data_IF_564484776488
#
_entry.id   IF_564484776488
#
_cell.length_a   1.000
_cell.length_b   1.000
_cell.length_c   1.000
_cell.angle_alpha   90.00
_cell.angle_beta   90.00
_cell.angle_gamma   90.00
#
_symmetry.space_group_name_H-M   'P 1'
#
loop_
_entity.id
_entity.type
_entity.pdbx_description
1 polymer ?
#
# COMPACT_ATOMS: atom_id res chain seq x y z
N UNK A 1 -27.45 -15.32 14.24
CA UNK A 1 -27.86 -14.97 13.14
C UNK A 1 -27.69 -14.53 11.70
N UNK A 2 -26.07 -14.18 12.00
CA UNK A 2 -25.35 -13.99 10.98
C UNK A 2 -24.65 -15.63 10.11
N UNK A 3 -24.18 -16.46 11.00
CA UNK A 3 -23.82 -17.67 10.58
C UNK A 3 -25.37 -18.42 10.05
N UNK A 4 -26.38 -18.42 10.32
CA UNK A 4 -27.63 -19.05 10.07
C UNK A 4 -27.82 -18.31 9.01
N UNK A 5 -28.03 -16.91 8.42
CA UNK A 5 -28.24 -16.38 6.63
C UNK A 5 -27.08 -16.69 5.97
N UNK A 6 -25.83 -16.65 6.67
CA UNK A 6 -25.19 -16.55 5.42
C UNK A 6 -24.28 -17.32 5.00
N UNK A 7 -23.86 -18.67 5.46
CA UNK A 7 -23.17 -19.96 5.24
C UNK A 7 -21.28 -19.60 5.15
N UNK A 8 -21.04 -18.38 5.67
CA UNK A 8 -19.91 -18.01 5.59
C UNK A 8 -19.12 -19.31 5.98
N UNK A 9 -18.00 -19.80 5.70
CA UNK A 9 -16.86 -20.42 6.65
C UNK A 9 -15.98 -19.90 6.66
N UNK A 10 -15.81 -19.92 7.80
CA UNK A 10 -14.77 -18.59 8.97
C UNK A 10 -14.75 -17.74 9.35
N UNK A 11 -16.21 -16.97 9.70
CA UNK A 11 -17.01 -16.04 9.56
C UNK A 11 -16.90 -15.88 11.12
N UNK A 12 -16.31 -15.41 12.28
CA UNK A 12 -16.64 -15.57 13.43
C UNK A 12 -17.20 -14.28 14.15
N UNK A 13 -17.36 -12.91 13.89
CA UNK A 13 -17.37 -11.86 14.27
C UNK A 13 -17.28 -10.86 13.35
N UNK A 14 -18.31 -9.55 13.47
CA UNK A 14 -17.96 -8.06 12.84
C UNK A 14 -17.97 -7.42 13.37
N UNK A 15 -16.91 -6.63 12.97
CA UNK A 15 -15.94 -5.41 13.63
C UNK A 15 -16.71 -4.19 13.04
N UNK A 16 -17.19 -2.70 13.88
CA UNK A 16 -17.86 -1.44 13.29
C UNK A 16 -16.54 -0.66 14.18
N UNK A 17 -16.22 0.27 13.22
CA UNK A 17 -15.20 1.40 13.38
C UNK A 17 -15.80 2.72 12.43
N UNK A 18 -16.63 3.37 13.92
CA UNK A 18 -16.25 5.30 13.11
C UNK A 18 -15.21 5.59 13.33
N UNK A 19 -14.77 5.99 12.02
CA UNK A 19 -13.72 7.18 11.76
C UNK A 19 -14.02 8.50 11.90
N UNK A 20 -13.24 9.75 12.29
CA UNK A 20 -13.77 10.80 12.30
C UNK A 20 -12.50 11.67 11.35
N UNK A 21 -12.67 12.09 10.24
CA UNK A 21 -11.34 12.60 9.85
C UNK A 21 -12.18 14.22 9.33
N UNK A 22 -11.17 15.24 10.23
CA UNK A 22 -11.06 16.15 10.65
C UNK A 22 -10.27 17.01 9.49
N UNK A 23 -10.68 17.91 8.80
CA UNK A 23 -9.77 19.33 7.81
C UNK A 23 -10.36 20.81 8.41
N UNK A 24 -9.37 21.37 8.04
CA UNK A 24 -9.86 23.04 8.24
C UNK A 24 -11.20 23.72 8.58
N UNK A 25 -11.51 23.13 7.14
CA UNK A 25 -12.97 23.40 7.25
C UNK A 25 -13.89 22.52 7.21
N UNK A 26 -13.60 21.28 7.89
CA UNK A 26 -14.99 19.78 6.89
C UNK A 26 -14.35 18.63 8.22
N UNK A 27 -15.28 18.53 8.64
CA UNK A 27 -15.55 17.39 9.67
C UNK A 27 -16.36 16.50 9.19
N UNK A 28 -15.61 15.46 8.72
CA UNK A 28 -16.50 13.87 8.37
C UNK A 28 -16.41 12.91 9.00
N UNK A 29 -17.59 12.28 9.31
CA UNK A 29 -17.82 10.74 9.95
C UNK A 29 -18.49 9.67 9.08
N UNK A 30 -17.41 8.68 8.94
CA UNK A 30 -17.52 7.15 8.17
C UNK A 30 -17.93 5.77 9.41
N UNK A 31 -18.83 5.43 9.13
CA UNK A 31 -18.94 3.96 9.64
C UNK A 31 -18.17 2.52 8.81
N UNK A 32 -17.45 1.97 8.64
CA UNK A 32 -16.60 1.00 8.18
C UNK A 32 -17.38 -0.38 9.08
N UNK A 33 -17.54 -1.55 8.19
CA UNK A 33 -17.85 -2.39 9.00
C UNK A 33 -17.04 -3.70 8.20
N UNK A 34 -16.56 -4.34 9.01
CA UNK A 34 -15.48 -5.12 9.17
C UNK A 34 -15.90 -6.92 9.29
N UNK A 35 -15.83 -7.92 8.32
CA UNK A 35 -15.69 -9.51 8.84
C UNK A 35 -14.45 -10.05 9.01
N UNK A 36 -14.51 -10.44 10.47
CA UNK A 36 -13.36 -10.97 11.06
C UNK A 36 -13.98 -12.57 11.20
N UNK A 37 -12.04 -13.21 10.57
CA UNK A 37 -12.34 -15.19 11.05
C UNK A 37 -12.11 -14.87 12.52
N UNK A 38 -11.58 -13.86 13.28
CA UNK A 38 -11.19 -14.05 14.55
C UNK A 38 -12.35 -12.85 15.64
N UNK A 39 -12.90 -13.08 16.44
CA UNK A 39 -13.37 -12.18 17.57
C UNK A 39 -12.19 -11.72 18.60
N UNK A 40 -12.00 -10.14 17.57
CA UNK A 40 -10.59 -9.29 18.20
C UNK A 40 -11.29 -8.29 19.41
N UNK A 41 -10.38 -8.14 20.32
CA UNK A 41 -11.24 -7.06 20.95
C UNK A 41 -11.05 -5.34 20.23
N UNK A 42 -11.75 -4.73 21.13
CA UNK A 42 -12.31 -3.26 20.14
C UNK A 42 -10.58 -2.30 19.99
N UNK A 43 -9.97 -2.53 20.96
CA UNK A 43 -8.69 -2.25 20.73
C UNK A 43 -7.59 -3.05 19.62
N UNK A 44 -7.73 -3.82 19.76
CA UNK A 44 -6.96 -5.07 18.81
C UNK A 44 -7.61 -4.72 17.26
N UNK A 45 -9.01 -4.70 16.97
CA UNK A 45 -9.45 -4.15 15.95
C UNK A 45 -9.18 -2.88 15.42
N UNK A 46 -9.22 -1.60 16.30
CA UNK A 46 -8.36 -0.52 15.81
C UNK A 46 -7.19 -0.51 15.07
N UNK A 47 -6.46 -1.17 16.31
CA UNK A 47 -4.83 -1.31 15.75
C UNK A 47 -4.10 -1.96 14.69
N UNK A 48 -5.11 -3.50 14.22
CA UNK A 48 -4.84 -3.97 12.59
C UNK A 48 -5.42 -3.04 11.72
N UNK A 49 -6.89 -2.44 11.78
CA UNK A 49 -7.47 -1.75 10.80
C UNK A 49 -6.89 -0.02 10.88
N UNK A 50 -5.94 0.07 11.76
CA UNK A 50 -4.35 0.87 11.42
C UNK A 50 -3.65 0.57 10.95
N UNK A 51 -2.93 0.02 11.43
CA UNK A 51 -1.77 -1.14 10.54
C UNK A 51 -1.92 -1.41 8.82
N UNK A 52 -3.45 -1.61 8.61
CA UNK A 52 -3.73 -2.16 7.10
C UNK A 52 -3.30 -0.93 6.82
N UNK A 53 -4.51 0.27 6.91
CA UNK A 53 -4.51 1.65 6.43
C UNK A 53 -2.70 2.31 6.45
N UNK A 54 -1.67 1.89 7.11
CA UNK A 54 -0.52 2.30 7.05
C UNK A 54 -0.08 1.61 5.85
N UNK A 55 -0.04 0.29 5.25
CA UNK A 55 0.22 -0.29 4.44
C UNK A 55 -0.21 0.54 3.30
N UNK A 56 -1.86 0.70 2.95
CA UNK A 56 -2.39 1.68 2.28
C UNK A 56 -1.81 2.82 1.87
N UNK A 57 -1.45 3.38 2.44
CA UNK A 57 -1.08 4.84 2.57
C UNK A 57 0.60 5.14 2.22
N UNK A 58 1.51 4.14 2.42
CA UNK A 58 2.82 3.72 2.71
C UNK A 58 3.34 3.09 1.21
N UNK A 59 2.24 2.44 0.87
CA UNK A 59 2.75 1.24 -0.32
C UNK A 59 2.01 1.61 -1.48
N UNK A 60 1.09 1.46 -1.23
CA UNK A 60 0.12 1.48 -2.64
C UNK A 60 -0.16 2.76 -3.24
N UNK A 61 -0.30 4.16 -2.41
CA UNK A 61 -0.63 5.41 -2.95
C UNK A 61 1.00 5.72 -3.60
N UNK A 62 1.98 5.20 -3.41
CA UNK A 62 2.81 5.69 -3.81
C UNK A 62 3.24 4.84 -4.69
N UNK A 63 3.36 3.95 -5.46
CA UNK A 63 2.86 2.79 -6.11
C UNK A 63 2.01 3.79 -7.67
N UNK A 64 0.63 3.87 -7.26
CA UNK A 64 -0.31 4.13 -7.41
C UNK A 64 0.19 6.12 -8.49
N UNK A 65 0.60 6.55 -7.67
CA UNK A 65 0.67 8.07 -7.80
C UNK A 65 1.84 8.35 -8.04
N UNK A 66 3.26 7.51 -7.58
CA UNK A 66 4.65 8.37 -7.99
C UNK A 66 5.19 7.04 -8.69
N UNK A 67 4.75 5.79 -9.19
CA UNK A 67 5.54 4.92 -10.21
C UNK A 67 4.26 5.02 -11.11
N UNK A 68 2.69 5.42 -11.42
CA UNK A 68 1.78 5.75 -12.34
C UNK A 68 1.38 4.38 -12.68
N UNK A 69 0.94 3.55 -11.46
CA UNK A 69 -0.12 1.83 -11.49
C UNK A 69 -1.30 2.21 -12.10
N UNK A 70 -1.58 3.40 -11.15
CA UNK A 70 -3.34 3.50 -11.82
C UNK A 70 -3.18 4.16 -13.44
N UNK A 71 -2.16 4.50 -13.68
CA UNK A 71 -2.53 5.15 -15.13
C UNK A 71 -1.80 4.00 -16.46
N UNK A 72 -1.18 2.60 -15.61
CA UNK A 72 -0.66 2.20 -16.42
C UNK A 72 -2.20 0.95 -17.39
N UNK A 73 -1.93 1.13 -18.62
CA UNK A 73 -2.71 0.87 -19.59
C UNK A 73 -2.72 -1.10 -19.93
N UNK A 74 -1.63 -1.57 -19.08
CA UNK A 74 -0.95 -3.23 -19.58
C UNK A 74 -2.32 -3.79 -19.23
N UNK A 75 -2.70 -4.58 -19.47
CA UNK A 75 -4.20 -5.42 -19.65
C UNK A 75 -3.76 -7.04 -20.03
N UNK A 76 -2.70 -6.95 -20.99
CA UNK A 76 -2.23 -8.25 -21.61
C UNK A 76 -1.72 -9.47 -20.86
N UNK A 77 -1.96 -11.03 -20.82
CA UNK A 77 -0.73 -11.91 -20.35
C UNK A 77 -0.78 -11.23 -18.98
N UNK A 78 1.07 -11.86 -18.75
CA UNK A 78 1.36 -11.10 -17.18
C UNK A 78 2.04 -10.11 -16.94
N UNK A 79 1.31 -9.21 -18.25
CA UNK A 79 1.97 -7.43 -18.37
C UNK A 79 2.07 -6.84 -17.08
N UNK A 80 0.41 -7.37 -16.44
CA UNK A 80 -0.08 -6.42 -15.53
C UNK A 80 0.92 -6.58 -13.82
N UNK A 81 0.95 -8.04 -13.45
CA UNK A 81 1.71 -8.63 -12.55
C UNK A 81 3.49 -8.41 -12.69
N UNK A 82 3.79 -8.63 -14.02
CA UNK A 82 4.95 -8.43 -14.24
C UNK A 82 6.00 -6.83 -14.04
N UNK A 83 4.61 -5.83 -14.25
CA UNK A 83 4.93 -4.84 -13.74
C UNK A 83 4.74 -4.09 -12.45
N UNK A 84 3.84 -4.79 -11.79
CA UNK A 84 3.58 -4.59 -10.59
C UNK A 84 5.20 -4.99 -9.59
N UNK A 85 5.94 -5.90 -10.09
CA UNK A 85 6.85 -6.46 -9.42
C UNK A 85 8.17 -5.37 -9.78
N UNK A 86 8.55 -5.14 -10.68
CA UNK A 86 9.24 -4.16 -11.26
C UNK A 86 9.05 -3.33 -10.78
N UNK A 87 8.09 -2.53 -10.88
CA UNK A 87 7.40 -1.15 -9.34
C UNK A 87 8.41 -0.98 -8.57
N UNK A 88 7.48 -2.90 -7.51
CA UNK A 88 7.55 -2.56 -6.30
C UNK A 88 9.03 -2.85 -6.24
N UNK A 89 10.30 -3.39 -6.90
CA UNK A 89 11.87 -3.48 -6.97
C UNK A 89 12.24 -1.91 -7.07
N UNK A 90 11.49 -1.44 -7.81
CA UNK A 90 12.55 -0.15 -8.06
C UNK A 90 12.14 0.50 -6.78
N UNK A 91 11.00 0.65 -6.32
CA UNK A 91 10.56 1.34 -5.13
C UNK A 91 11.13 1.29 -4.13
N UNK A 92 11.22 0.33 -3.53
CA UNK A 92 12.37 -0.72 -3.02
C UNK A 92 13.99 0.28 -2.76
N UNK A 93 14.49 0.10 -4.06
CA UNK A 93 15.68 0.45 -3.73
C UNK A 93 16.21 1.77 -3.94
N UNK A 94 15.13 2.48 -4.50
CA UNK A 94 14.93 3.99 -4.33
C UNK A 94 14.45 4.42 -2.63
N UNK A 95 14.14 3.31 -2.05
CA UNK A 95 13.75 3.75 -0.76
C UNK A 95 14.99 3.84 0.31
N UNK A 96 15.97 2.40 0.05
CA UNK A 96 16.51 1.93 0.56
C UNK A 96 18.11 3.24 -0.03
N UNK A 97 18.24 3.58 -1.07
CA UNK A 97 19.06 4.70 -1.11
C UNK A 97 18.96 5.82 0.01
N UNK A 98 20.41 6.23 0.44
CA UNK A 98 20.29 7.24 1.50
C UNK A 98 20.43 8.49 1.61
N UNK A 99 19.91 9.47 -0.06
CA UNK A 99 20.43 10.44 -0.65
C UNK A 99 18.67 10.94 0.09
N UNK A 100 18.85 12.33 0.51
CA UNK A 100 17.41 12.78 0.98
C UNK A 100 16.57 13.10 -0.44
N UNK A 101 15.50 13.45 -0.63
CA UNK A 101 14.53 13.94 -1.81
C UNK A 101 13.14 13.03 -1.48
N UNK A 102 12.38 13.25 -2.42
CA UNK A 102 10.84 13.03 -2.62
C UNK A 102 11.41 11.96 -3.47
N UNK A 103 10.52 10.51 -3.35
CA UNK A 103 10.30 9.65 -4.20
C UNK A 103 10.45 9.87 -5.58
N UNK A 104 9.82 10.61 -6.21
CA UNK A 104 9.49 10.98 -7.44
C UNK A 104 10.31 11.55 -7.93
N UNK A 105 11.27 12.30 -6.77
CA UNK A 105 12.89 13.09 -7.19
C UNK A 105 13.69 12.02 -7.40
N UNK A 106 13.40 11.01 -6.92
CA UNK A 106 14.87 9.65 -7.02
C UNK A 106 14.52 9.75 -8.40
N UNK A 107 13.42 9.25 -8.40
CA UNK A 107 12.68 8.11 -9.65
C UNK A 107 13.02 9.61 -10.87
N UNK A 108 13.13 10.46 -11.00
CA UNK A 108 13.51 11.19 -12.07
C UNK A 108 15.40 11.51 -12.01
N UNK A 109 15.52 11.18 -10.90
CA UNK A 109 17.24 11.66 -11.03
C UNK A 109 17.85 10.06 -11.51
N UNK A 110 17.25 9.35 -11.57
CA UNK A 110 17.53 7.75 -12.05
C UNK A 110 17.58 7.86 -13.61
N UNK A 111 16.51 8.42 -14.30
CA UNK A 111 16.53 8.56 -15.51
C UNK A 111 16.90 9.40 -16.28
N UNK A 112 17.60 10.43 -15.43
CA UNK A 112 18.66 11.58 -15.86
C UNK A 112 20.04 11.70 -15.97
N UNK A 113 20.39 10.71 -14.90
CA UNK A 113 21.50 10.00 -14.45
C UNK A 113 21.98 8.47 -14.40
N UNK A 114 23.18 8.25 -15.34
CA UNK A 114 23.30 6.79 -15.40
C UNK A 114 23.87 6.58 -13.72
N UNK A 115 24.60 7.28 -13.53
CA UNK A 115 25.47 6.86 -12.32
C UNK A 115 24.76 6.73 -10.92
N UNK A 116 23.90 7.44 -10.83
CA UNK A 116 22.82 7.04 -10.06
C UNK A 116 21.84 6.16 -10.19
N UNK A 117 21.32 5.73 -11.74
CA UNK A 117 20.81 4.54 -11.65
C UNK A 117 21.51 3.56 -11.19
N UNK A 118 22.75 3.52 -11.40
CA UNK A 118 23.65 2.14 -11.64
C UNK A 118 24.28 1.73 -9.74
N UNK A 119 23.83 3.07 -9.07
CA UNK A 119 24.28 2.75 -7.78
C UNK A 119 22.75 2.67 -6.94
N UNK A 120 21.51 2.52 -7.29
CA UNK A 120 20.37 2.38 -7.28
C UNK A 120 20.33 0.83 -7.75
N UNK A 121 20.75 0.14 -8.92
CA UNK A 121 20.64 -1.07 -9.26
C UNK A 121 21.53 -2.25 -8.76
N UNK A 122 23.03 -1.80 -8.20
CA UNK A 122 23.94 -2.55 -7.45
C UNK A 122 23.77 -2.63 -6.26
N UNK A 123 22.72 -2.26 -5.96
CA UNK A 123 21.89 -2.47 -4.21
C UNK A 123 21.13 -3.92 -4.35
N UNK A 124 20.73 -4.65 -5.97
CA UNK A 124 20.36 -4.92 -6.24
C UNK A 124 21.05 -6.91 -5.82
N UNK A 125 22.67 -6.18 -6.41
CA UNK A 125 23.44 -7.34 -6.04
C UNK A 125 24.00 -7.67 -4.80
N UNK A 126 23.43 -6.62 -3.81
CA UNK A 126 24.06 -6.78 -2.28
C UNK A 126 22.95 -7.00 -1.62
N UNK A 127 21.53 -7.18 -1.51
CA UNK A 127 20.62 -7.83 -1.07
C UNK A 127 20.90 -9.32 -1.16
N UNK A 128 21.55 -9.60 -0.11
CA UNK A 128 22.10 -11.43 -0.14
C UNK A 128 21.10 -11.82 1.26
#
# INVERSE_FOLDING_TARGET
WLQSAHQWPGLKAVGRITRRRELADKTTEEVAYYLLSDALSPEQLVDVTREHWGIENRLHWVLDVTMQEDQSRHRRDHGPENLALLRRLAFNVAKLEPSKGSMKGKRKQAGWNDDYLLSLIRQFAQLR
#
